data_IF_586688311041
#
_entry.id   IF_586688311041
#
_cell.length_a   1.000
_cell.length_b   1.000
_cell.length_c   1.000
_cell.angle_alpha   90.00
_cell.angle_beta   90.00
_cell.angle_gamma   90.00
#
_symmetry.space_group_name_H-M   'P 1'
#
loop_
_entity.id
_entity.type
_entity.pdbx_description
1 polymer ?
#
# COMPACT_ATOMS: atom_id res chain seq x y z
N UNK A 1 21.95 2.72 -46.30
CA UNK A 1 22.36 3.28 -44.57
C UNK A 1 20.83 3.46 -43.98
N UNK A 2 20.63 2.51 -43.11
CA UNK A 2 18.87 2.57 -42.67
C UNK A 2 19.71 3.55 -41.33
N UNK A 3 18.88 4.49 -40.90
CA UNK A 3 18.81 5.43 -39.53
C UNK A 3 18.78 4.57 -38.36
N UNK A 4 19.45 4.61 -37.51
CA UNK A 4 18.85 3.74 -36.32
C UNK A 4 17.61 4.26 -35.28
N UNK A 5 16.57 2.88 -35.53
CA UNK A 5 15.95 2.83 -34.70
C UNK A 5 15.65 3.44 -33.49
N UNK A 6 14.93 4.50 -32.80
CA UNK A 6 14.66 5.14 -32.07
C UNK A 6 14.40 3.92 -30.77
N UNK A 7 15.18 3.38 -30.17
CA UNK A 7 14.94 2.18 -29.09
C UNK A 7 13.88 2.70 -27.81
N UNK A 8 12.86 3.26 -27.91
CA UNK A 8 12.23 3.84 -27.15
C UNK A 8 12.61 3.94 -25.28
N UNK A 9 12.96 4.15 -24.89
CA UNK A 9 13.67 4.11 -23.29
C UNK A 9 12.70 2.99 -22.41
N UNK A 10 13.44 2.61 -22.47
CA UNK A 10 12.99 0.96 -21.06
C UNK A 10 12.01 1.91 -20.45
N UNK A 11 11.39 1.62 -20.07
CA UNK A 11 9.81 2.09 -19.19
C UNK A 11 10.70 2.48 -17.60
N UNK A 12 11.23 3.32 -16.93
CA UNK A 12 11.84 3.30 -16.12
C UNK A 12 10.96 2.46 -14.76
N UNK A 13 11.32 2.05 -14.32
CA UNK A 13 10.39 1.47 -12.94
C UNK A 13 10.60 2.61 -11.91
N UNK A 14 9.58 3.40 -11.62
CA UNK A 14 9.20 4.12 -10.99
C UNK A 14 9.40 3.50 -9.30
N UNK A 15 10.28 3.47 -8.84
CA UNK A 15 10.16 3.36 -7.28
C UNK A 15 9.60 4.40 -6.42
N UNK A 16 8.43 4.04 -6.55
CA UNK A 16 7.17 4.27 -5.24
C UNK A 16 7.22 4.15 -3.83
N UNK A 17 8.08 4.84 -3.39
CA UNK A 17 8.26 4.56 -1.64
C UNK A 17 6.77 5.15 -0.97
N UNK A 18 7.08 6.33 -1.17
CA UNK A 18 6.06 6.69 -0.04
C UNK A 18 4.96 7.93 -0.77
N UNK A 19 3.74 8.06 -0.25
CA UNK A 19 3.18 8.80 -1.22
C UNK A 19 2.71 10.33 -0.78
N UNK A 20 3.38 11.30 -1.18
CA UNK A 20 3.20 12.84 -0.92
C UNK A 20 1.90 12.69 -0.45
N UNK A 21 1.30 12.95 0.81
CA UNK A 21 0.09 13.61 0.82
C UNK A 21 0.13 15.32 1.12
N UNK A 22 -1.00 16.01 0.55
CA UNK A 22 -1.34 17.43 0.14
C UNK A 22 -1.34 18.06 1.62
N UNK A 23 -2.00 17.08 2.90
CA UNK A 23 -1.70 17.34 4.20
C UNK A 23 -0.60 16.70 4.81
N UNK A 24 0.01 17.40 5.67
CA UNK A 24 0.64 16.73 6.49
C UNK A 24 0.40 16.22 7.23
N UNK A 25 -0.17 15.25 7.30
CA UNK A 25 -0.86 14.33 8.48
C UNK A 25 -0.40 13.17 8.44
N UNK A 26 0.76 13.49 10.09
CA UNK A 26 0.47 12.03 10.30
C UNK A 26 -0.10 11.20 10.39
N UNK A 27 -0.21 9.82 10.12
CA UNK A 27 -1.42 8.83 10.12
C UNK A 27 -1.73 8.92 11.70
N UNK A 28 -3.46 9.03 12.52
CA UNK A 28 -3.46 8.90 13.41
C UNK A 28 -3.42 7.52 14.25
N UNK A 29 -3.06 7.08 15.05
CA UNK A 29 -2.18 6.21 15.59
C UNK A 29 -3.23 5.07 15.37
N UNK A 30 -4.28 5.08 15.32
CA UNK A 30 -5.23 3.94 14.58
C UNK A 30 -5.07 3.41 13.22
N UNK A 31 -4.15 4.62 12.31
CA UNK A 31 -3.78 4.40 10.87
C UNK A 31 -2.79 3.79 10.94
N UNK A 32 -1.83 4.11 11.77
CA UNK A 32 -0.54 3.75 11.94
C UNK A 32 -0.96 2.39 12.54
N UNK A 33 -1.71 1.89 13.17
CA UNK A 33 -1.28 0.71 14.07
C UNK A 33 -1.66 -0.43 12.84
N UNK A 34 -2.90 0.14 11.80
CA UNK A 34 -3.64 -0.88 11.02
C UNK A 34 -2.23 -0.96 10.20
N UNK A 35 -1.58 -0.24 9.41
CA UNK A 35 -0.66 -0.15 8.62
C UNK A 35 0.12 -1.23 9.20
N UNK A 36 0.79 -1.54 10.52
CA UNK A 36 1.92 -2.01 11.48
C UNK A 36 1.96 -3.52 11.09
N UNK A 37 0.03 -3.97 11.06
CA UNK A 37 -1.11 -5.41 11.26
C UNK A 37 -0.59 -5.73 9.93
N UNK A 38 -1.19 -4.59 9.04
CA UNK A 38 -0.84 -5.30 7.65
C UNK A 38 -0.45 -5.79 6.55
N UNK A 39 0.84 -4.84 7.16
CA UNK A 39 2.32 -5.36 6.63
C UNK A 39 2.88 -6.64 7.35
N UNK A 40 2.10 -7.10 8.28
CA UNK A 40 2.84 -8.62 8.79
C UNK A 40 1.74 -9.63 8.10
N UNK A 41 0.30 -8.98 8.29
CA UNK A 41 -0.61 -9.85 7.84
C UNK A 41 -1.59 -9.39 6.37
N UNK A 42 -1.07 -9.75 5.30
CA UNK A 42 -1.60 -9.96 3.70
C UNK A 42 -2.95 -10.15 3.40
N UNK A 43 -3.26 -11.49 3.86
CA UNK A 43 -4.00 -12.50 3.97
C UNK A 43 -5.10 -12.03 4.92
N UNK A 44 -6.26 -11.94 4.17
CA UNK A 44 -7.63 -11.12 5.04
C UNK A 44 -8.47 -12.35 5.68
N UNK A 45 -7.89 -13.46 5.38
CA UNK A 45 -8.12 -14.75 6.33
C UNK A 45 -7.78 -14.79 7.47
N UNK A 46 -6.06 -14.64 7.93
CA UNK A 46 -5.57 -14.54 8.80
C UNK A 46 -6.12 -13.37 9.62
N UNK A 47 -7.19 -11.86 9.07
CA UNK A 47 -7.26 -10.64 9.85
C UNK A 47 -8.59 -11.28 10.91
N UNK A 48 -9.28 -12.32 9.87
CA UNK A 48 -10.54 -13.19 10.27
C UNK A 48 -10.38 -13.85 11.85
N UNK A 49 -9.12 -14.30 11.77
CA UNK A 49 -9.16 -15.05 13.29
C UNK A 49 -8.68 -14.49 14.54
N UNK A 50 -8.05 -13.43 14.26
CA UNK A 50 -7.62 -12.19 15.36
C UNK A 50 -8.84 -11.61 16.05
N UNK A 51 -8.21 -12.02 17.46
CA UNK A 51 -9.50 -11.85 18.74
C UNK A 51 -9.24 -10.08 18.73
N UNK A 52 -10.49 -10.06 17.60
CA UNK A 52 -10.67 -8.17 17.34
C UNK A 52 -12.43 -8.82 17.42
N UNK A 53 -12.99 -7.00 17.68
CA UNK A 53 -14.06 -6.83 17.68
C UNK A 53 -14.65 -6.68 15.67
N UNK A 54 -15.26 -7.07 15.64
CA UNK A 54 -16.00 -7.26 13.77
C UNK A 54 -15.62 -5.66 13.12
N UNK A 55 -15.99 -4.87 13.81
CA UNK A 55 -16.33 -3.60 13.51
C UNK A 55 -14.11 -3.10 12.97
N UNK A 56 -13.46 -3.70 13.86
CA UNK A 56 -11.98 -3.45 13.63
C UNK A 56 -11.38 -4.46 12.76
N UNK A 57 -11.65 -5.40 12.39
CA UNK A 57 -11.56 -6.52 11.16
C UNK A 57 -11.87 -5.85 10.28
N UNK A 58 -13.48 -5.32 9.69
CA UNK A 58 -13.50 -4.69 8.77
C UNK A 58 -13.28 -3.20 8.70
N UNK A 59 -12.50 -2.52 9.95
CA UNK A 59 -11.24 -1.58 9.51
C UNK A 59 -9.87 -1.88 8.69
N UNK A 60 -9.25 -2.71 9.47
CA UNK A 60 -8.52 -3.84 8.66
C UNK A 60 -8.13 -4.34 7.16
N UNK A 61 -9.88 -4.16 7.10
CA UNK A 61 -9.76 -4.71 5.70
C UNK A 61 -10.34 -3.96 4.24
N UNK A 62 -10.41 -2.75 4.92
CA UNK A 62 -11.17 -1.52 3.94
C UNK A 62 -9.75 -1.08 3.18
N UNK A 63 -10.47 -0.88 1.45
CA UNK A 63 -9.81 -0.36 0.37
C UNK A 63 -8.85 0.80 0.39
N UNK A 64 -8.87 1.35 1.99
CA UNK A 64 -8.30 3.02 2.09
C UNK A 64 -6.49 3.32 1.87
N UNK A 65 -6.83 2.13 1.12
CA UNK A 65 -4.95 1.75 1.35
C UNK A 65 -4.33 2.49 0.17
N UNK A 66 -3.17 3.25 -0.02
CA UNK A 66 -2.76 3.98 -0.47
C UNK A 66 -1.33 3.41 -0.83
N UNK A 67 -0.82 2.12 0.18
CA UNK A 67 0.54 1.64 -0.20
C UNK A 67 0.50 0.04 -0.75
N UNK A 68 0.78 0.03 -1.86
CA UNK A 68 1.03 -0.92 -2.83
C UNK A 68 2.53 -1.40 -2.24
N UNK A 69 1.75 -2.86 -1.78
CA UNK A 69 3.25 -3.90 -1.76
C UNK A 69 3.71 -4.44 -2.97
N UNK A 70 4.62 -4.33 -3.47
CA UNK A 70 5.06 -4.54 -4.74
C UNK A 70 6.00 -6.34 -3.80
#
# INVERSE_FOLDING_TARGET
MHPPLHTNPVSQQVDIRYPLRRDQFVPSLKGACRFSIRKQITDTSKIQQLPLPKKLKQYLMSCDYFICFS
#
